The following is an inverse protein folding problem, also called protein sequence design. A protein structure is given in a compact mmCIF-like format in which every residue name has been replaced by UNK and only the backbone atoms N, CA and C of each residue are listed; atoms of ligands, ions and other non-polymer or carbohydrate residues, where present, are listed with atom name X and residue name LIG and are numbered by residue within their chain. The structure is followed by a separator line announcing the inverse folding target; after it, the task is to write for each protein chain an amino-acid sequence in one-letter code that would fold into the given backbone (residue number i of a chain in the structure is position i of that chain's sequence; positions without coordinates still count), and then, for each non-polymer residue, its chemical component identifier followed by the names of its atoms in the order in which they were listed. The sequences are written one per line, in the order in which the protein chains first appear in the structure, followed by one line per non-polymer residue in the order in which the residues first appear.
data_IF_829454420414
#
_entry.id   IF_829454420414
#
_cell.length_a   1.000
_cell.length_b   1.000
_cell.length_c   1.000
_cell.angle_alpha   90.00
_cell.angle_beta   90.00
_cell.angle_gamma   90.00
#
_symmetry.space_group_name_H-M   'P 1'
#
loop_
_entity.id
_entity.type
_entity.pdbx_description
1 polymer ?
#
# COMPACT_ATOMS: atom_id res chain seq x y z
N UNK A 1 26.75 23.17 21.42
CA UNK A 1 25.97 23.98 21.69
C UNK A 1 24.69 24.12 22.83
N UNK A 2 24.51 25.39 23.51
CA UNK A 2 23.19 25.10 24.11
C UNK A 2 21.94 25.53 24.00
N UNK A 3 20.98 24.71 24.01
CA UNK A 3 19.51 25.10 23.72
C UNK A 3 19.00 26.82 23.71
N UNK A 4 18.55 27.52 23.33
CA UNK A 4 17.78 28.58 23.56
C UNK A 4 17.45 29.17 24.56
N UNK A 5 18.16 30.24 25.60
CA UNK A 5 17.58 30.25 26.61
C UNK A 5 16.12 30.53 27.58
N UNK A 6 15.29 30.83 26.47
CA UNK A 6 13.96 30.72 26.67
C UNK A 6 12.78 29.15 26.45
N UNK A 7 13.88 28.12 26.49
CA UNK A 7 13.24 26.67 26.15
C UNK A 7 13.58 26.28 28.20
N UNK A 8 14.53 26.99 28.76
CA UNK A 8 14.57 26.77 30.34
C UNK A 8 13.23 26.65 31.10
N UNK A 9 12.70 27.87 30.94
CA UNK A 9 11.86 28.34 31.83
C UNK A 9 10.07 27.86 31.37
N UNK A 10 10.03 26.76 30.28
CA UNK A 10 8.80 26.39 30.03
C UNK A 10 8.30 24.99 29.82
N UNK A 11 8.68 24.25 31.33
CA UNK A 11 7.86 23.23 31.98
C UNK A 11 6.39 23.02 31.42
N UNK A 12 5.66 24.56 30.89
CA UNK A 12 4.20 23.96 30.16
C UNK A 12 4.15 23.73 28.79
N UNK A 13 5.24 24.02 27.83
CA UNK A 13 5.46 23.62 26.56
C UNK A 13 6.23 22.44 26.15
N UNK A 14 6.84 22.08 27.30
CA UNK A 14 7.48 20.78 27.17
C UNK A 14 6.60 19.43 25.78
N UNK A 15 6.96 19.00 25.79
CA UNK A 15 6.58 17.32 24.92
C UNK A 15 6.66 16.20 26.07
N UNK A 16 5.17 15.83 25.89
CA UNK A 16 5.25 14.89 26.82
C UNK A 16 5.81 13.67 26.14
N UNK A 17 6.26 12.44 26.60
CA UNK A 17 7.14 10.95 26.24
C UNK A 17 6.18 10.82 24.81
N UNK A 18 4.98 11.12 24.60
CA UNK A 18 3.90 10.36 23.73
C UNK A 18 4.21 11.03 22.57
N UNK A 19 4.20 12.67 22.82
CA UNK A 19 4.65 13.25 21.90
C UNK A 19 5.91 13.18 21.25
N UNK A 20 6.59 13.00 21.91
CA UNK A 20 8.27 12.59 21.22
C UNK A 20 8.24 11.64 20.30
N UNK A 21 7.57 10.24 20.59
CA UNK A 21 7.33 9.11 20.02
C UNK A 21 6.70 9.55 18.65
N UNK A 22 5.84 10.10 19.13
CA UNK A 22 5.04 10.58 17.55
C UNK A 22 6.16 11.72 17.17
N UNK A 23 6.08 12.28 16.92
CA UNK A 23 7.48 13.41 16.45
C UNK A 23 8.93 12.34 16.43
N UNK A 24 9.22 11.31 16.56
CA UNK A 24 10.40 10.13 16.15
C UNK A 24 10.22 9.82 15.41
N UNK A 25 8.45 9.52 15.31
CA UNK A 25 7.72 8.13 13.87
C UNK A 25 7.86 9.55 12.63
N UNK A 26 7.58 10.60 13.15
CA UNK A 26 7.81 11.38 11.96
C UNK A 26 8.54 11.76 11.28
N UNK A 27 9.96 12.59 12.04
CA UNK A 27 11.18 12.24 11.50
C UNK A 27 11.67 11.01 10.84
N UNK A 28 11.45 9.89 11.40
CA UNK A 28 11.40 8.74 10.54
C UNK A 28 10.73 8.40 8.88
N UNK A 29 9.51 9.18 9.07
CA UNK A 29 8.81 9.07 7.63
C UNK A 29 9.97 9.98 6.63
N UNK A 30 10.73 11.05 7.44
CA UNK A 30 11.21 11.72 6.49
C UNK A 30 12.74 11.10 6.17
N UNK A 31 13.29 10.79 7.18
CA UNK A 31 15.04 10.12 6.63
C UNK A 31 14.13 8.66 6.14
N UNK A 32 13.33 8.33 5.92
CA UNK A 32 12.97 6.89 5.48
C UNK A 32 13.59 7.27 3.69
N UNK A 33 13.13 8.53 3.01
CA UNK A 33 12.68 9.20 1.71
C UNK A 33 13.76 9.99 1.38
N UNK A 34 14.41 10.97 2.26
CA UNK A 34 15.35 11.73 1.89
C UNK A 34 16.70 10.98 2.66
N UNK A 35 18.05 11.45 1.83
CA UNK A 35 19.65 11.25 2.56
C UNK A 35 19.78 12.15 3.50
N UNK A 36 18.73 12.74 4.31
CA UNK A 36 19.29 13.46 5.79
C UNK A 36 19.14 12.14 7.18
N UNK A 37 20.27 12.59 7.64
CA UNK A 37 20.16 12.04 8.69
C UNK A 37 19.73 12.87 10.27
N UNK A 38 19.06 12.40 10.69
CA UNK A 38 18.31 12.90 11.91
C UNK A 38 18.66 12.04 13.41
N UNK A 39 19.24 12.85 14.06
CA UNK A 39 20.21 12.32 15.56
C UNK A 39 19.58 13.03 16.46
N UNK A 40 18.92 12.79 17.85
CA UNK A 40 18.41 13.47 18.43
C UNK A 40 19.87 13.91 19.46
N UNK A 41 19.72 14.98 19.98
CA UNK A 41 20.71 15.50 20.70
C UNK A 41 22.40 15.75 20.40
N UNK A 42 22.80 15.34 18.78
CA UNK A 42 23.63 15.68 18.35
C UNK A 42 24.88 16.61 19.08
N UNK A 43 25.88 16.43 19.05
CA UNK A 43 27.21 17.02 19.13
C UNK A 43 28.07 17.89 18.18
N UNK A 44 27.65 17.35 16.51
CA UNK A 44 28.28 17.87 15.91
C UNK A 44 27.55 17.46 14.39
N UNK A 45 26.46 18.03 14.27
CA UNK A 45 25.26 18.46 13.23
C UNK A 45 25.48 19.78 12.34
N UNK A 46 24.88 19.79 11.03
CA UNK A 46 25.24 20.64 10.33
C UNK A 46 24.43 21.74 10.54
N UNK A 47 23.36 20.84 10.77
CA UNK A 47 21.78 22.06 11.25
C UNK A 47 20.82 21.05 12.39
N UNK A 48 20.64 22.08 13.24
CA UNK A 48 19.42 21.83 14.44
C UNK A 48 18.60 22.29 14.48
N UNK A 49 17.18 21.24 14.06
CA UNK A 49 16.14 21.36 14.80
C UNK A 49 15.46 21.50 16.56
N UNK A 50 14.85 22.87 16.65
CA UNK A 50 14.30 22.81 18.26
C UNK A 50 13.01 22.41 17.85
N UNK A 51 12.76 21.73 18.41
CA UNK A 51 11.03 21.53 19.17
C UNK A 51 10.59 21.72 20.17
N UNK A 52 9.75 22.55 19.99
CA UNK A 52 8.72 22.81 21.53
C UNK A 52 7.25 23.09 21.34
N UNK A 53 6.48 22.77 22.19
CA UNK A 53 4.63 22.57 21.90
C UNK A 53 4.98 24.44 22.36
N UNK A 54 3.37 24.88 21.83
CA UNK A 54 2.89 25.85 21.42
C UNK A 54 1.52 26.03 21.74
N UNK A 55 1.11 26.75 22.39
CA UNK A 55 -0.17 27.50 22.78
C UNK A 55 -1.36 27.47 22.05
N UNK A 56 -1.20 27.09 20.60
CA UNK A 56 -2.33 27.35 19.26
C UNK A 56 -2.85 26.14 19.28
N UNK A 57 -3.33 25.79 18.00
CA UNK A 57 -4.05 24.73 17.06
C UNK A 57 -2.74 24.72 15.65
N UNK A 58 -2.60 23.60 15.57
CA UNK A 58 -1.39 23.30 14.19
C UNK A 58 -0.25 23.52 14.76
N UNK A 59 0.62 24.15 13.73
CA UNK A 59 2.60 24.00 14.03
C UNK A 59 2.78 25.51 12.96
N UNK A 60 4.14 25.21 13.60
CA UNK A 60 5.18 26.71 12.90
C UNK A 60 6.11 25.78 12.70
N UNK A 61 7.40 26.31 11.43
CA UNK A 61 8.02 25.61 11.47
C UNK A 61 9.21 27.35 10.80
N UNK A 62 10.36 27.33 10.36
CA UNK A 62 11.71 28.06 10.27
C UNK A 62 12.13 27.05 9.38
N UNK A 63 11.72 28.13 8.19
CA UNK A 63 12.73 27.39 6.52
C UNK A 63 14.18 26.95 7.05
N UNK A 64 15.05 26.41 6.25
CA UNK A 64 16.33 26.44 5.95
C UNK A 64 16.82 28.37 5.82
N UNK A 65 17.83 28.44 6.90
CA UNK A 65 19.01 29.93 6.04
C UNK A 65 19.98 30.27 6.24
N UNK A 66 20.92 30.80 5.51
CA UNK A 66 22.17 31.22 6.27
C UNK A 66 22.64 31.71 7.43
N UNK A 67 21.49 32.40 7.75
CA UNK A 67 21.68 33.35 8.56
C UNK A 67 21.73 32.39 10.40
N UNK A 68 21.01 31.01 9.95
CA UNK A 68 20.99 30.45 11.34
C UNK A 68 20.73 28.90 10.64
N UNK A 69 21.70 28.33 11.82
CA UNK A 69 22.29 26.77 11.73
C UNK A 69 20.26 26.50 12.66
N UNK A 70 19.69 26.78 13.10
CA UNK A 70 18.78 26.68 14.06
C UNK A 70 17.16 26.90 13.48
N UNK A 71 16.65 25.97 13.88
CA UNK A 71 15.07 25.77 12.98
C UNK A 71 14.59 25.62 13.81
N UNK A 72 13.50 26.39 14.38
CA UNK A 72 12.32 25.81 15.33
C UNK A 72 11.05 25.33 14.91
N UNK A 73 10.61 24.16 15.44
CA UNK A 73 9.50 23.61 15.11
C UNK A 73 8.36 24.24 16.68
N UNK A 74 7.60 24.70 16.48
CA UNK A 74 6.33 24.65 17.23
C UNK A 74 5.11 23.62 17.03
N UNK A 75 4.97 23.02 17.95
CA UNK A 75 3.58 22.17 17.55
C UNK A 75 2.87 22.51 18.54
N UNK A 76 1.45 22.48 17.98
CA UNK A 76 0.43 23.17 19.02
C UNK A 76 -0.27 22.21 19.93
N UNK A 77 -0.49 22.67 21.10
CA UNK A 77 -0.82 21.55 22.60
C UNK A 77 -2.32 21.74 22.65
N UNK A 78 -2.79 22.64 22.31
CA UNK A 78 -4.40 23.50 22.70
C UNK A 78 -5.24 22.49 21.17
N UNK A 79 -5.02 21.43 21.20
CA UNK A 79 -6.58 21.06 20.02
C UNK A 79 -5.82 19.09 20.07
N UNK A 80 -7.73 18.74 21.16
CA UNK A 80 -8.04 17.17 21.01
C UNK A 80 -8.17 16.55 19.85
N UNK A 81 -8.82 17.66 19.20
CA UNK A 81 -9.24 16.83 17.30
C UNK A 81 -8.04 17.00 16.34
N UNK A 82 -6.88 17.46 16.24
CA UNK A 82 -5.87 17.95 15.51
C UNK A 82 -4.84 16.78 15.48
N UNK A 83 -4.65 15.73 14.33
CA UNK A 83 -3.78 14.82 14.24
C UNK A 83 -2.55 15.38 14.58
N UNK A 84 -1.92 15.05 15.61
CA UNK A 84 -0.55 15.71 15.69
C UNK A 84 0.61 14.94 14.29
N UNK A 85 0.43 13.66 14.11
CA UNK A 85 1.52 12.92 13.26
C UNK A 85 1.45 14.24 11.77
N UNK A 86 0.11 14.76 11.19
CA UNK A 86 0.30 15.26 9.82
C UNK A 86 0.65 17.16 10.40
N UNK A 87 0.71 17.22 11.29
CA UNK A 87 1.17 18.99 11.83
C UNK A 87 2.62 18.54 11.85
N UNK A 88 3.06 17.42 12.50
CA UNK A 88 4.87 17.10 12.54
C UNK A 88 5.27 16.62 11.04
N UNK A 89 4.29 15.79 10.36
CA UNK A 89 5.09 15.83 8.88
C UNK A 89 5.26 17.02 8.18
N UNK A 90 4.05 18.19 7.96
CA UNK A 90 3.99 19.41 7.53
C UNK A 90 5.25 20.09 7.93
N UNK A 91 5.36 20.56 9.30
CA UNK A 91 6.25 21.26 10.27
C UNK A 91 7.72 21.24 9.92
N UNK A 92 8.37 19.72 10.14
CA UNK A 92 9.26 18.89 9.46
C UNK A 92 9.70 19.30 7.92
N UNK A 93 8.80 19.57 7.01
CA UNK A 93 8.89 19.79 5.22
C UNK A 93 9.14 21.13 5.51
N UNK A 94 8.81 22.10 5.99
CA UNK A 94 9.05 23.62 6.00
C UNK A 94 10.66 23.74 6.59
N UNK A 95 11.06 22.90 7.47
CA UNK A 95 12.39 22.82 8.30
C UNK A 95 13.44 21.76 6.89
N UNK A 96 13.04 20.93 6.22
CA UNK A 96 13.20 20.45 5.15
C UNK A 96 13.33 21.61 3.55
N UNK A 97 12.67 22.73 4.04
CA UNK A 97 12.57 23.80 2.70
C UNK A 97 11.61 23.91 2.32
N UNK A 98 10.33 23.23 2.38
CA UNK A 98 9.17 22.91 1.15
C UNK A 98 8.29 24.12 1.82
N UNK A 99 8.05 24.57 0.90
CA UNK A 99 7.07 25.66 0.99
C UNK A 99 5.39 24.93 0.78
N UNK A 100 4.29 25.64 1.39
CA UNK A 100 3.08 25.64 0.97
C UNK A 100 2.80 25.60 -1.02
N UNK A 101 2.15 24.66 -1.57
CA UNK A 101 1.87 24.68 -2.57
C UNK A 101 0.82 26.27 -3.05
N UNK A 102 1.24 26.92 -4.18
CA UNK A 102 0.76 28.09 -4.73
C UNK A 102 0.14 27.76 -5.57
N UNK A 103 -1.29 28.80 -6.05
CA UNK A 103 -1.77 28.15 -7.19
C UNK A 103 -2.66 26.86 -7.60
N UNK A 104 -3.77 26.88 -8.45
CA UNK A 104 -5.08 26.81 -8.66
C UNK A 104 -4.22 25.22 -9.47
N UNK A 105 -3.67 24.01 -8.52
CA UNK A 105 -3.71 22.97 -8.93
C UNK A 105 -4.69 21.68 -8.49
N UNK A 106 -5.25 20.45 -8.90
CA UNK A 106 -6.00 19.69 -8.99
C UNK A 106 -4.59 18.92 -7.48
N UNK A 107 -3.52 18.97 -7.85
CA UNK A 107 -2.73 18.02 -6.80
C UNK A 107 -2.52 19.01 -5.82
N UNK A 108 -2.82 20.21 -5.56
CA UNK A 108 -2.91 20.86 -4.82
C UNK A 108 -3.75 21.10 -3.19
N UNK A 109 -3.64 19.57 -3.29
CA UNK A 109 -4.37 19.05 -1.79
C UNK A 109 -3.43 18.08 -0.86
N UNK A 110 -4.27 17.39 0.39
CA UNK A 110 -3.45 16.41 1.11
C UNK A 110 -3.03 15.51 0.42
N UNK A 111 -4.02 14.63 -0.49
CA UNK A 111 -3.68 13.48 -0.92
C UNK A 111 -1.59 13.39 -1.76
N UNK A 112 -1.87 14.48 -1.81
CA UNK A 112 0.00 14.74 -2.97
C UNK A 112 0.81 15.07 -2.12
N UNK A 113 0.52 16.04 -1.16
CA UNK A 113 0.95 16.82 -0.35
C UNK A 113 0.96 17.08 1.19
N UNK A 114 1.63 16.85 1.98
CA UNK A 114 1.19 17.28 3.22
C UNK A 114 1.40 18.84 3.87
N UNK A 115 1.71 19.69 2.46
CA UNK A 115 2.19 20.70 2.80
C UNK A 115 0.80 21.80 2.19
N UNK A 116 -0.20 20.66 2.14
CA UNK A 116 -1.25 21.92 1.74
C UNK A 116 -2.18 22.00 2.49
N UNK A 117 -3.18 22.86 2.32
CA UNK A 117 -4.23 23.51 3.39
C UNK A 117 -5.43 22.43 2.63
N UNK A 118 -5.56 21.93 1.66
CA UNK A 118 -6.62 21.81 1.28
C UNK A 118 -6.47 20.15 1.09
N UNK A 119 -8.18 19.92 1.40
CA UNK A 119 -8.41 18.20 1.43
C UNK A 119 -9.52 18.20 0.31
N UNK A 120 -9.49 17.01 -0.50
CA UNK A 120 -9.94 16.95 -1.67
C UNK A 120 -11.22 16.08 -1.23
N UNK A 121 -12.03 14.75 -0.07
CA UNK A 121 -12.82 14.37 -0.08
C UNK A 121 -13.22 14.96 1.51
N UNK A 122 -14.76 14.45 1.49
CA UNK A 122 -15.41 14.04 2.61
C UNK A 122 -14.84 13.55 3.58
N UNK A 123 -14.88 14.52 4.94
CA UNK A 123 -14.38 13.76 6.50
C UNK A 123 -15.38 13.33 6.83
N UNK A 124 -15.39 12.26 7.68
CA UNK A 124 -16.66 11.22 8.40
C UNK A 124 -16.48 12.72 9.77
N UNK A 125 -17.51 12.86 10.10
CA UNK A 125 -17.62 13.47 11.39
C UNK A 125 -18.12 12.66 12.70
N UNK A 126 -17.01 12.78 13.53
CA UNK A 126 -18.11 12.34 15.19
C UNK A 126 -19.35 12.79 15.26
N UNK A 127 -20.07 12.42 16.38
CA UNK A 127 -21.37 12.80 16.84
C UNK A 127 -21.35 14.29 17.14
N UNK A 128 -20.32 14.97 17.46
CA UNK A 128 -20.09 16.48 17.61
C UNK A 128 -20.10 17.67 16.61
N UNK A 129 -19.84 16.33 15.08
CA UNK A 129 -19.38 17.21 14.17
C UNK A 129 -18.11 17.93 14.11
N UNK A 130 -17.44 17.03 14.61
CA UNK A 130 -15.59 17.09 14.10
C UNK A 130 -15.30 16.37 13.84
N UNK A 131 -14.28 16.79 12.59
CA UNK A 131 -14.15 15.98 11.53
C UNK A 131 -12.97 15.17 11.99
N UNK A 132 -13.15 13.68 12.14
CA UNK A 132 -12.52 13.07 12.75
C UNK A 132 -10.90 12.82 12.18
N UNK A 133 -10.28 12.84 12.21
CA UNK A 133 -8.70 13.17 11.84
C UNK A 133 -8.27 12.24 10.64
N UNK A 134 -7.48 11.62 9.40
CA UNK A 134 -7.31 11.05 8.75
C UNK A 134 -6.13 11.23 8.20
N UNK A 135 -5.17 12.31 8.69
CA UNK A 135 -4.15 12.73 7.94
C UNK A 135 -2.92 12.17 7.81
N UNK A 136 -2.56 12.74 6.79
CA UNK A 136 -1.30 12.00 6.06
C UNK A 136 -0.16 11.80 7.40
N UNK A 137 0.41 10.30 7.50
CA UNK A 137 1.25 10.29 8.50
C UNK A 137 2.35 10.09 8.07
N UNK A 138 2.62 10.08 6.86
CA UNK A 138 4.29 10.19 5.88
C UNK A 138 4.31 11.27 5.03
N UNK A 139 5.61 11.78 4.75
CA UNK A 139 5.54 12.67 3.72
C UNK A 139 4.22 11.85 2.47
N UNK A 140 3.99 12.83 1.49
CA UNK A 140 3.15 12.05 0.64
C UNK A 140 4.02 12.65 -1.27
N UNK A 141 3.31 12.01 -2.14
CA UNK A 141 4.48 11.81 -3.38
C UNK A 141 5.13 13.14 -3.85
N UNK A 142 4.25 14.44 -3.57
CA UNK A 142 5.02 15.30 -4.34
C UNK A 142 6.13 15.99 -2.81
N UNK A 143 6.06 15.87 -1.53
CA UNK A 143 6.61 16.18 -0.30
C UNK A 143 8.21 15.09 -0.53
N UNK A 144 7.65 14.09 -1.23
CA UNK A 144 9.01 13.11 -1.40
C UNK A 144 9.69 13.12 -2.33
N UNK A 145 8.83 13.87 -3.60
CA UNK A 145 10.06 14.41 -5.11
C UNK A 145 10.67 15.65 -4.62
N UNK A 146 9.93 16.66 -4.10
CA UNK A 146 10.35 18.11 -3.44
C UNK A 146 11.68 17.70 -2.20
N UNK A 147 11.60 17.17 -1.71
CA UNK A 147 12.75 16.14 -0.26
C UNK A 147 13.94 15.60 -1.17
N UNK A 148 13.49 14.91 -2.16
CA UNK A 148 14.40 14.32 -2.83
C UNK A 148 15.02 15.28 -3.84
N UNK A 149 14.77 16.16 -4.32
CA UNK A 149 14.98 17.43 -5.43
C UNK A 149 16.29 17.94 -4.05
N UNK A 150 15.79 18.19 -2.92
CA UNK A 150 16.91 19.23 -2.35
C UNK A 150 17.83 18.41 -1.81
N UNK A 151 17.70 17.06 -1.11
CA UNK A 151 18.87 16.48 -0.78
C UNK A 151 19.20 15.23 -1.15
N UNK A 152 18.17 14.75 -2.39
CA UNK A 152 18.65 13.19 -2.68
C UNK A 152 17.62 12.48 -2.24
N UNK A 153 17.18 10.87 -3.14
CA UNK A 153 16.13 9.80 -2.24
C UNK A 153 17.44 8.92 -1.49
N UNK A 154 16.62 8.64 -0.35
CA UNK A 154 17.47 7.64 0.29
C UNK A 154 16.89 5.97 -0.32
N UNK A 155 17.70 5.29 -0.61
CA UNK A 155 18.16 4.33 -1.84
C UNK A 155 18.00 2.98 -0.52
N UNK A 156 18.68 3.60 0.30
CA UNK A 156 19.03 2.49 1.88
C UNK A 156 17.48 1.72 2.33
N UNK A 157 16.68 2.44 2.55
CA UNK A 157 15.03 2.45 2.94
C UNK A 157 14.64 1.39 1.87
N UNK A 158 14.24 -0.20 2.86
CA UNK A 158 13.78 -1.24 2.40
C UNK A 158 13.78 -1.60 1.45
N UNK A 159 14.99 -2.26 1.03
CA UNK A 159 15.61 -3.05 -0.52
C UNK A 159 15.48 -4.11 -0.24
N UNK A 160 14.27 -5.11 0.64
CA UNK A 160 13.91 -6.28 1.06
C UNK A 160 12.39 -6.77 1.19
N UNK A 161 11.96 -7.56 0.23
CA UNK A 161 10.66 -7.98 0.13
C UNK A 161 9.83 -6.73 1.33
N UNK A 162 9.04 -6.32 1.32
CA UNK A 162 8.14 -5.46 2.35
C UNK A 162 6.64 -6.06 1.90
N UNK A 163 5.48 -5.93 3.09
CA UNK A 163 4.44 -5.72 3.28
C UNK A 163 4.23 -4.66 4.12
N UNK A 164 3.35 -3.91 3.61
CA UNK A 164 2.37 -2.37 3.79
C UNK A 164 1.58 -2.60 4.05
N UNK A 165 0.58 -2.47 4.64
CA UNK A 165 -0.79 -2.46 5.72
C UNK A 165 -1.03 -3.39 6.77
N UNK A 166 -2.04 -4.18 6.18
CA UNK A 166 -1.82 -5.71 7.11
C UNK A 166 -0.91 -6.77 7.03
N UNK A 167 -0.78 -7.42 8.06
CA UNK A 167 0.70 -7.90 8.08
C UNK A 167 2.22 -7.47 7.87
N UNK A 168 2.14 -6.08 7.96
CA UNK A 168 3.08 -5.18 7.45
C UNK A 168 4.17 -5.78 7.84
N UNK A 169 5.62 -5.47 7.68
CA UNK A 169 6.75 -5.98 8.18
C UNK A 169 7.71 -4.54 7.79
N UNK A 170 7.19 -3.77 7.50
CA UNK A 170 7.72 -2.25 7.09
C UNK A 170 8.52 -1.60 8.43
N UNK A 171 7.92 -2.09 9.51
CA UNK A 171 8.82 -1.78 10.34
C UNK A 171 8.38 -0.29 11.42
N UNK A 172 7.34 0.30 10.47
CA UNK A 172 6.53 1.74 11.04
C UNK A 172 5.41 1.75 11.54
N UNK A 173 4.95 2.16 11.98
CA UNK A 173 3.39 2.11 12.28
C UNK A 173 2.52 3.03 11.47
N UNK A 174 2.91 4.14 10.87
CA UNK A 174 2.12 4.15 9.52
C UNK A 174 1.87 3.64 8.25
N UNK A 175 2.82 2.61 8.72
CA UNK A 175 2.09 1.38 7.39
C UNK A 175 1.54 0.33 7.93
N UNK A 176 1.50 0.04 8.92
CA UNK A 176 0.78 -0.73 9.70
C UNK A 176 -0.35 -0.62 10.06
N UNK A 177 -1.66 -2.03 9.79
CA UNK A 177 -2.91 -1.77 9.74
C UNK A 177 -2.90 -3.17 10.68
N UNK A 178 -3.75 -3.28 11.52
CA UNK A 178 -4.02 -4.30 12.89
C UNK A 178 -5.56 -4.20 12.86
N UNK A 179 -6.42 -3.52 12.19
CA UNK A 179 -8.07 -3.92 12.47
C UNK A 179 -8.19 -3.26 11.20
N UNK A 180 -9.45 -3.49 10.71
CA UNK A 180 -10.58 -2.87 9.93
C UNK A 180 -11.47 -1.59 10.19
N UNK A 181 -11.20 -0.98 11.05
CA UNK A 181 -11.37 -0.15 11.52
C UNK A 181 -10.73 1.21 11.83
N UNK A 182 -9.65 0.71 11.34
CA UNK A 182 -8.30 1.55 11.15
C UNK A 182 -7.90 2.73 10.29
N UNK A 183 -7.90 3.62 10.35
CA UNK A 183 -7.88 4.78 9.44
C UNK A 183 -6.48 4.89 8.45
N UNK A 184 -6.34 4.85 7.56
CA UNK A 184 -5.21 4.80 6.86
C UNK A 184 -4.80 5.89 5.52
N UNK A 185 -3.44 6.58 5.76
CA UNK A 185 -3.20 7.53 4.75
C UNK A 185 -2.06 7.33 4.69
N UNK A 186 -0.89 7.02 3.48
CA UNK A 186 0.46 7.12 3.40
C UNK A 186 0.49 6.95 2.19
N UNK A 187 2.30 7.74 1.69
CA UNK A 187 3.09 7.16 0.50
C UNK A 187 3.82 6.69 0.55
N UNK A 188 3.92 5.40 -0.07
CA UNK A 188 4.81 4.10 -0.46
C UNK A 188 6.11 4.90 -0.75
N UNK A 189 7.20 4.59 0.23
CA UNK A 189 8.93 4.43 -0.58
C UNK A 189 9.29 3.36 -0.24
N UNK A 190 9.93 3.25 -1.52
CA UNK A 190 10.67 1.22 -1.17
C UNK A 190 11.98 1.48 -1.90
N UNK A 191 13.10 1.01 -2.45
CA UNK A 191 14.07 0.98 -2.41
C UNK A 191 14.25 -0.81 -3.46
N UNK A 192 13.49 -1.71 -3.11
CA UNK A 192 13.22 -2.90 -4.02
C UNK A 192 12.99 -4.10 -3.01
N UNK A 193 13.36 -5.11 -3.63
CA UNK A 193 12.72 -6.53 -3.24
C UNK A 193 11.37 -6.94 -3.85
N UNK A 194 10.37 -7.41 -3.27
CA UNK A 194 8.96 -8.03 -4.12
C UNK A 194 7.88 -7.56 -2.92
N UNK A 195 7.33 -6.59 -3.41
CA UNK A 195 6.96 -5.90 -2.17
C UNK A 195 4.96 -6.20 -2.38
N UNK A 196 4.16 -5.40 -1.35
CA UNK A 196 2.84 -5.99 -1.35
C UNK A 196 1.97 -5.21 -0.51
N UNK A 197 0.88 -4.87 -1.20
CA UNK A 197 -0.16 -3.92 -0.30
C UNK A 197 -1.19 -5.32 0.05
N UNK A 198 -1.25 -5.01 1.37
CA UNK A 198 -2.21 -6.03 1.77
C UNK A 198 -2.83 -5.03 2.19
N UNK A 199 -4.11 -5.50 2.02
CA UNK A 199 -5.37 -4.58 2.10
C UNK A 199 -6.89 -5.75 2.73
N UNK A 200 -6.08 -6.71 3.32
CA UNK A 200 -7.10 -7.90 3.21
C UNK A 200 -7.82 -8.14 4.29
N UNK A 201 -7.70 -6.99 5.66
CA UNK A 201 -8.48 -7.08 6.65
C UNK A 201 -10.07 -6.30 6.29
N UNK A 202 -10.10 -5.39 4.98
CA UNK A 202 -11.12 -4.52 4.48
C UNK A 202 -12.20 -5.42 4.12
N UNK A 203 -13.00 -4.22 4.29
CA UNK A 203 -14.78 -5.12 4.14
C UNK A 203 -15.66 -4.53 2.89
N UNK A 204 -15.17 -2.93 2.90
CA UNK A 204 -15.35 -1.93 2.06
C UNK A 204 -14.58 -2.21 0.57
N UNK A 205 -15.67 -1.62 -0.45
CA UNK A 205 -14.82 -1.72 -1.86
C UNK A 205 -13.94 -0.58 -2.16
N UNK A 206 -12.37 -1.09 -2.38
CA UNK A 206 -11.39 -0.56 -2.75
C UNK A 206 -11.24 -0.42 -4.45
N UNK A 207 -10.02 0.35 -4.35
CA UNK A 207 -9.43 1.01 -5.45
C UNK A 207 -7.41 0.33 -5.22
N UNK A 208 -7.40 -0.34 -5.79
CA UNK A 208 -5.60 -0.64 -5.31
C UNK A 208 -5.21 -0.30 -6.70
N UNK A 209 -3.44 0.45 -6.71
CA UNK A 209 -3.27 0.67 -7.81
C UNK A 209 -1.83 0.53 -7.80
N UNK A 210 -1.58 -0.10 -8.15
CA UNK A 210 0.46 -0.53 -8.42
C UNK A 210 1.66 0.66 -9.05
N UNK A 211 0.64 1.09 -9.68
CA UNK A 211 1.43 2.06 -10.52
C UNK A 211 2.04 3.09 -9.97
N UNK A 212 3.14 3.32 -10.04
CA UNK A 212 3.70 4.62 -8.88
C UNK A 212 3.48 6.10 -9.36
N UNK A 213 2.95 7.09 -8.52
CA UNK A 213 2.36 8.46 -8.63
C UNK A 213 0.77 8.48 -8.91
N UNK A 214 0.02 7.09 -8.59
CA UNK A 214 -1.56 7.18 -8.62
C UNK A 214 -1.75 7.05 -7.57
N UNK A 215 -3.01 6.91 -7.12
CA UNK A 215 -3.95 7.35 -5.87
C UNK A 215 -4.82 5.69 -6.01
N UNK A 216 -4.73 5.03 -4.79
CA UNK A 216 -5.95 4.26 -4.31
C UNK A 216 -6.76 5.08 -3.09
N UNK A 217 -8.09 4.31 -2.99
CA UNK A 217 -9.08 4.05 -2.43
C UNK A 217 -8.83 2.99 -1.72
N UNK A 218 -8.63 2.90 -0.32
CA UNK A 218 -8.25 1.74 0.72
C UNK A 218 -9.22 1.83 1.67
N UNK A 219 -9.63 1.14 2.29
CA UNK A 219 -10.77 0.86 3.30
C UNK A 219 -11.80 2.20 3.54
N UNK A 220 -12.42 1.90 2.56
CA UNK A 220 -13.65 3.19 2.51
C UNK A 220 -13.34 4.53 2.81
N UNK A 221 -12.10 4.83 2.24
CA UNK A 221 -11.19 6.24 2.00
C UNK A 221 -11.10 6.74 0.49
N UNK A 222 -11.18 7.27 0.08
CA UNK A 222 -10.58 8.51 -1.30
C UNK A 222 -9.11 8.64 -1.34
N UNK A 223 -8.09 8.42 -1.94
CA UNK A 223 -7.01 8.64 -2.51
C UNK A 223 -5.62 8.83 -1.58
N UNK A 224 -6.06 7.68 -0.05
CA UNK A 224 -5.20 7.44 0.95
C UNK A 224 -3.93 7.14 0.88
N UNK A 225 -3.80 6.30 0.11
CA UNK A 225 -2.82 5.23 -0.66
C UNK A 225 -1.96 5.85 -1.66
N UNK A 226 -0.64 6.13 -1.65
CA UNK A 226 -0.34 5.82 -3.06
C UNK A 226 1.26 5.70 -3.38
N UNK A 227 1.99 5.68 -4.29
CA UNK A 227 3.06 5.23 -4.32
C UNK A 227 4.36 5.68 -5.13
N UNK A 228 5.33 6.41 -4.01
CA UNK A 228 6.23 7.52 -4.53
C UNK A 228 6.32 7.32 -5.91
N UNK A 229 7.10 8.24 -7.21
CA UNK A 229 8.10 8.15 -8.17
C UNK A 229 9.45 7.74 -7.96
N UNK A 230 9.24 6.26 -8.91
CA UNK A 230 10.19 5.74 -9.05
C UNK A 230 10.52 3.99 -7.88
N UNK A 231 9.11 4.61 -7.15
CA UNK A 231 9.33 3.11 -6.61
C UNK A 231 8.42 1.44 -7.28
N UNK A 232 9.00 0.93 -6.86
CA UNK A 232 8.08 -0.33 -7.46
C UNK A 232 7.08 -0.98 -6.43
N UNK A 233 5.88 -1.92 -6.76
CA UNK A 233 5.03 -2.30 -5.56
C UNK A 233 4.64 -3.33 -6.61
N UNK A 234 4.78 -4.97 -6.30
CA UNK A 234 4.70 -6.05 -7.36
C UNK A 234 2.93 -6.46 -6.87
N UNK A 235 3.09 -6.30 -5.96
CA UNK A 235 2.00 -7.48 -4.87
C UNK A 235 0.61 -6.45 -4.81
N UNK A 236 -0.37 -7.11 -5.05
CA UNK A 236 -1.48 -6.41 -4.30
C UNK A 236 -2.72 -7.96 -3.54
N UNK A 237 -3.09 -7.28 -2.01
CA UNK A 237 -4.32 -8.60 -1.48
C UNK A 237 -5.18 -7.58 -1.67
N UNK A 238 -6.72 -7.55 -2.09
CA UNK A 238 -7.62 -6.78 -1.81
C UNK A 238 -8.48 -7.79 -0.85
N UNK A 239 -9.84 -7.06 -0.32
CA UNK A 239 -10.27 -6.92 1.13
C UNK A 239 -11.46 -8.24 0.64
N UNK A 240 -12.66 -8.09 1.26
CA UNK A 240 -13.89 -8.47 1.26
C UNK A 240 -15.22 -7.68 0.13
N UNK A 241 -14.41 -6.82 -0.29
CA UNK A 241 -15.24 -6.05 -1.12
C UNK A 241 -15.40 -6.15 -2.52
N UNK A 242 -16.11 -5.56 -3.07
CA UNK A 242 -16.23 -5.16 -4.42
C UNK A 242 -14.92 -4.59 -5.06
N UNK A 243 -14.10 -5.12 -4.92
CA UNK A 243 -12.35 -4.88 -5.15
C UNK A 243 -11.41 -4.25 -6.62
N UNK A 244 -11.75 -3.34 -7.44
CA UNK A 244 -10.27 -2.96 -8.34
C UNK A 244 -9.48 -3.15 -7.96
N UNK A 245 -8.64 -3.67 -8.58
CA UNK A 245 -7.31 -4.24 -8.17
C UNK A 245 -6.43 -3.90 -9.77
N UNK A 246 -5.22 -2.99 -10.04
CA UNK A 246 -5.06 -2.50 -11.21
C UNK A 246 -3.08 -2.97 -10.81
N UNK A 247 -2.37 -3.85 -11.50
CA UNK A 247 -1.44 -3.78 -11.91
C UNK A 247 -0.26 -2.71 -12.55
N UNK A 248 1.16 -3.30 -12.57
CA UNK A 248 1.70 -2.08 -13.27
C UNK A 248 2.67 -2.74 -14.44
N UNK A 249 3.90 -2.32 -14.93
CA UNK A 249 4.33 -2.68 -16.23
C UNK A 249 4.85 -4.25 -15.45
N UNK A 250 5.43 -4.25 -13.95
CA UNK A 250 6.01 -5.14 -14.33
C UNK A 250 5.28 -6.62 -13.70
N UNK A 251 6.28 -8.24 -13.46
CA UNK A 251 5.25 -9.06 -12.79
C UNK A 251 4.35 -8.77 -11.28
N UNK A 252 3.05 -8.93 -11.77
CA UNK A 252 2.70 -8.92 -10.53
C UNK A 252 2.11 -10.20 -9.83
N UNK A 253 2.15 -10.49 -8.89
CA UNK A 253 0.59 -11.38 -7.89
C UNK A 253 -0.46 -10.49 -7.57
N UNK A 254 -1.57 -10.62 -7.57
CA UNK A 254 -3.39 -10.04 -7.33
C UNK A 254 -4.00 -11.12 -6.98
N UNK A 255 -4.54 -10.56 -5.63
CA UNK A 255 -5.49 -11.74 -5.04
C UNK A 255 -5.86 -10.82 -4.77
N UNK A 256 -7.70 -10.69 -5.46
CA UNK A 256 -8.81 -9.70 -5.04
C UNK A 256 -9.56 -10.24 -3.94
N UNK A 257 -9.02 -11.06 -3.49
CA UNK A 257 -9.61 -11.40 -1.86
C UNK A 257 -11.40 -12.09 -2.26
N UNK A 258 -12.28 -12.08 -1.12
CA UNK A 258 -13.47 -12.34 -1.25
C UNK A 258 -13.83 -10.92 -1.72
N UNK A 259 -14.93 -11.02 -3.17
CA UNK A 259 -15.76 -10.32 -3.49
C UNK A 259 -16.57 -10.54 -4.99
N UNK A 260 -16.23 -9.53 -5.59
CA UNK A 260 -16.71 -9.81 -7.24
C UNK A 260 -15.89 -8.50 -8.06
N UNK A 261 -14.67 -9.31 -8.06
CA UNK A 261 -13.44 -7.83 -8.05
C UNK A 261 -13.84 -7.93 -9.98
N UNK A 262 -12.74 -6.61 -9.98
CA UNK A 262 -12.12 -6.36 -11.31
C UNK A 262 -10.72 -6.32 -11.27
N UNK A 263 -10.19 -7.45 -12.21
CA UNK A 263 -8.33 -7.05 -12.01
C UNK A 263 -7.86 -7.34 -13.24
N UNK A 264 -7.23 -6.02 -12.91
CA UNK A 264 -5.68 -5.48 -14.39
C UNK A 264 -4.69 -6.36 -14.21
N UNK A 265 -3.90 -6.94 -14.63
CA UNK A 265 -2.59 -7.36 -14.44
C UNK A 265 -1.70 -6.41 -14.93
N UNK A 266 -1.97 -5.63 -16.01
CA UNK A 266 -1.45 -4.44 -16.58
C UNK A 266 -0.29 -5.47 -17.38
N UNK A 267 0.98 -4.81 -17.54
CA UNK A 267 2.18 -5.29 -18.00
C UNK A 267 2.66 -6.49 -17.58
N UNK A 268 3.53 -7.07 -18.05
CA UNK A 268 4.48 -7.96 -17.08
C UNK A 268 3.72 -9.62 -17.69
N UNK A 269 4.18 -10.54 -16.60
CA UNK A 269 3.57 -11.92 -16.79
C UNK A 269 2.93 -12.07 -15.46
N UNK A 270 1.47 -11.76 -15.00
CA UNK A 270 1.05 -12.25 -13.88
C UNK A 270 0.50 -13.07 -13.28
N UNK A 271 0.01 -13.28 -12.14
CA UNK A 271 -0.71 -14.19 -11.67
C UNK A 271 -1.83 -14.13 -10.89
N UNK A 272 -2.99 -13.89 -11.04
CA UNK A 272 -4.40 -13.97 -10.34
C UNK A 272 -4.72 -14.99 -9.26
N UNK A 273 -4.13 -15.32 -7.56
CA UNK A 273 -4.64 -15.75 -7.15
C UNK A 273 -5.69 -16.06 -6.09
N UNK A 274 -6.33 -17.41 -6.44
CA UNK A 274 -7.69 -17.76 -6.05
C UNK A 274 -6.92 -18.72 -4.33
N UNK A 275 -7.24 -18.21 -3.31
CA UNK A 275 -7.38 -18.91 -2.04
C UNK A 275 -8.25 -19.74 -1.42
N UNK A 276 -9.52 -19.13 -1.92
CA UNK A 276 -11.00 -19.79 -1.32
C UNK A 276 -11.74 -20.33 -2.67
N UNK A 277 -12.55 -21.14 -2.43
CA UNK A 277 -13.69 -21.28 -3.21
C UNK A 277 -14.97 -19.67 -3.21
N UNK A 278 -14.90 -18.87 -1.87
CA UNK A 278 -15.34 -18.31 -1.93
C UNK A 278 -14.61 -16.94 -2.00
N UNK A 279 -13.70 -16.81 -2.77
CA UNK A 279 -13.02 -15.58 -3.52
C UNK A 279 -13.99 -15.06 -4.80
N UNK A 280 -14.37 -16.05 -5.57
CA UNK A 280 -14.72 -15.75 -7.03
C UNK A 280 -16.06 -16.93 -7.17
N UNK A 281 -17.39 -16.82 -6.48
CA UNK A 281 -18.56 -17.36 -6.76
C UNK A 281 -18.84 -16.80 -7.78
N UNK A 282 -19.82 -18.11 -8.76
CA UNK A 282 -20.83 -17.64 -9.68
C UNK A 282 -21.90 -16.43 -9.33
N UNK A 283 -22.19 -15.91 -8.25
CA UNK A 283 -22.94 -14.80 -8.45
C UNK A 283 -21.82 -13.86 -8.26
N UNK A 284 -20.99 -13.48 -7.93
CA UNK A 284 -19.89 -12.53 -7.34
C UNK A 284 -18.74 -13.07 -8.37
N UNK A 285 -18.68 -13.41 -9.70
CA UNK A 285 -17.58 -13.84 -10.14
C UNK A 285 -16.16 -12.70 -10.58
N UNK A 286 -15.64 -12.51 -10.06
CA UNK A 286 -14.32 -12.18 -10.52
C UNK A 286 -14.10 -11.85 -12.05
N UNK A 287 -13.35 -10.81 -12.33
CA UNK A 287 -13.55 -10.75 -13.53
C UNK A 287 -11.92 -10.01 -14.17
N UNK A 288 -11.04 -11.30 -15.01
CA UNK A 288 -9.66 -10.34 -15.47
C UNK A 288 -10.17 -9.79 -16.82
N UNK A 289 -9.92 -8.71 -16.24
CA UNK A 289 -9.63 -7.37 -17.79
C UNK A 289 -8.84 -7.53 -18.88
N UNK A 290 -7.67 -7.97 -18.85
CA UNK A 290 -6.53 -7.62 -19.73
C UNK A 290 -6.25 -8.93 -19.88
N UNK A 291 -6.49 -9.83 -18.87
CA UNK A 291 -5.18 -11.46 -18.93
C UNK A 291 -4.76 -11.67 -20.56
N UNK A 292 -3.87 -12.25 -20.83
CA UNK A 292 -3.20 -12.44 -21.76
C UNK A 292 -2.78 -14.46 -21.73
N UNK A 293 -3.30 -15.08 -22.35
CA UNK A 293 -2.89 -16.26 -22.13
C UNK A 293 -1.58 -16.93 -22.78
N UNK A 294 -0.66 -17.37 -21.85
CA UNK A 294 0.44 -17.96 -22.31
C UNK A 294 1.23 -17.09 -22.07
N UNK A 295 1.03 -16.03 -21.29
CA UNK A 295 1.97 -14.75 -20.42
C UNK A 295 1.34 -15.15 -18.94
N UNK A 296 -0.16 -14.72 -18.59
CA UNK A 296 -0.22 -14.63 -17.52
C UNK A 296 -0.60 -16.24 -17.37
N UNK A 297 -0.99 -15.86 -15.46
CA UNK A 297 -1.39 -17.48 -14.50
C UNK A 297 -2.38 -17.17 -14.01
N UNK A 298 -3.18 -18.00 -13.85
CA UNK A 298 -4.42 -18.38 -12.68
C UNK A 298 -3.89 -19.33 -11.70
N UNK A 299 -3.70 -19.05 -10.38
CA UNK A 299 -3.32 -20.37 -9.56
C UNK A 299 -4.87 -20.47 -8.44
N UNK A 300 -5.16 -21.18 -8.68
CA UNK A 300 -6.36 -22.24 -7.95
C UNK A 300 -5.09 -23.19 -7.13
N UNK A 301 -3.85 -23.14 -6.90
CA UNK A 301 -3.64 -24.30 -5.91
C UNK A 301 -4.07 -24.23 -4.76
N UNK A 302 -4.38 -23.13 -3.95
CA UNK A 302 -4.56 -22.92 -2.67
C UNK A 302 -6.35 -23.38 -2.23
N UNK A 303 -7.26 -23.22 -3.25
CA UNK A 303 -8.62 -23.66 -3.48
C UNK A 303 -8.58 -25.24 -3.62
N UNK A 304 -7.70 -26.01 -4.68
CA UNK A 304 -7.27 -27.33 -4.59
C UNK A 304 -7.47 -27.67 -3.42
N UNK A 305 -5.98 -27.20 -2.87
CA UNK A 305 -5.68 -27.75 -1.14
C UNK A 305 -6.86 -27.59 -0.29
N UNK A 306 -7.43 -26.52 -0.40
CA UNK A 306 -8.43 -25.84 0.83
C UNK A 306 -9.50 -27.33 0.60
N UNK A 307 -9.96 -27.45 -0.44
CA UNK A 307 -11.07 -28.47 -0.78
C UNK A 307 -10.77 -29.76 -0.91
N UNK A 308 -9.58 -30.33 -0.84
CA UNK A 308 -8.99 -31.68 -0.67
C UNK A 308 -9.22 -32.66 -2.04
N UNK A 309 -8.79 -31.70 -2.78
CA UNK A 309 -8.65 -32.27 -4.60
C UNK A 309 -7.26 -32.01 -5.07
N UNK A 310 -6.92 -33.41 -5.34
CA UNK A 310 -5.12 -33.74 -5.70
C UNK A 310 -5.11 -33.50 -6.88
N UNK A 311 -5.94 -33.59 -8.16
CA UNK A 311 -6.34 -34.07 -9.50
C UNK A 311 -7.08 -33.31 -10.13
N UNK A 312 -7.35 -32.10 -11.40
CA UNK A 312 -8.47 -31.54 -11.55
C UNK A 312 -8.41 -32.32 -13.52
N UNK A 313 -9.58 -32.34 -13.64
CA UNK A 313 -10.44 -32.97 -14.60
C UNK A 313 -10.38 -31.62 -15.88
N UNK A 314 -9.64 -31.33 -16.79
CA UNK A 314 -10.08 -30.22 -17.34
C UNK A 314 -10.39 -30.28 -18.73
N UNK A 315 -11.91 -29.54 -19.00
CA UNK A 315 -12.63 -30.10 -20.20
C UNK A 315 -12.72 -28.28 -20.91
N UNK A 316 -12.78 -28.42 -22.20
CA UNK A 316 -12.84 -27.18 -22.77
C UNK A 316 -13.90 -27.21 -23.74
N UNK A 317 -14.81 -26.38 -23.61
CA UNK A 317 -15.90 -26.21 -24.56
C UNK A 317 -15.39 -26.12 -26.29
N UNK A 318 -16.43 -26.19 -26.98
CA UNK A 318 -16.16 -25.84 -28.69
C UNK A 318 -16.05 -23.94 -28.38
N UNK A 319 -15.60 -23.81 -29.33
CA UNK A 319 -15.34 -21.65 -29.60
C UNK A 319 -16.43 -21.25 -30.09
N UNK A 320 -16.94 -20.35 -28.19
CA UNK A 320 -17.73 -19.50 -28.41
C UNK A 320 -19.51 -20.16 -28.00
N UNK A 321 -19.19 -21.42 -27.29
CA UNK A 321 -20.03 -22.76 -26.96
C UNK A 321 -20.48 -22.24 -25.26
N UNK A 322 -21.13 -22.48 -24.64
CA UNK A 322 -20.92 -22.98 -23.38
C UNK A 322 -20.77 -24.31 -22.93
N UNK A 323 -19.95 -24.66 -22.28
CA UNK A 323 -19.42 -26.01 -21.79
C UNK A 323 -20.55 -26.71 -20.98
N UNK A 324 -21.07 -27.84 -20.37
CA UNK A 324 -21.89 -28.87 -19.69
C UNK A 324 -20.44 -29.85 -18.78
N UNK A 325 -21.04 -29.68 -16.99
CA UNK A 325 -20.23 -29.55 -16.63
C UNK A 325 -21.00 -31.30 -16.24
N UNK A 326 -20.49 -32.81 -15.38
CA UNK A 326 -20.91 -33.87 -14.96
C UNK A 326 -21.65 -33.59 -13.23
N UNK A 327 -20.79 -32.40 -13.00
CA UNK A 327 -21.27 -31.96 -11.36
C UNK A 327 -19.93 -32.97 -10.71
N UNK A 328 -19.08 -33.57 -11.30
CA UNK A 328 -17.79 -34.13 -10.68
C UNK A 328 -16.84 -33.37 -9.76
N UNK A 329 -16.96 -33.60 -8.28
CA UNK A 329 -15.58 -32.73 -7.53
C UNK A 329 -14.56 -33.21 -8.21
N UNK A 330 -13.77 -31.80 -8.52
CA UNK A 330 -12.73 -31.72 -9.18
C UNK A 330 -12.85 -31.49 -11.11
N UNK A 331 -13.70 -31.40 -11.44
CA UNK A 331 -14.13 -30.98 -12.81
C UNK A 331 -13.79 -29.40 -13.11
N UNK A 332 -12.85 -29.34 -14.26
CA UNK A 332 -12.90 -27.91 -14.58
C UNK A 332 -13.24 -27.51 -16.13
N UNK A 333 -14.19 -26.47 -15.94
CA UNK A 333 -14.83 -26.20 -16.89
C UNK A 333 -14.16 -24.72 -17.70
N UNK A 334 -13.40 -25.16 -19.28
CA UNK A 334 -13.16 -23.90 -20.01
C UNK A 334 -14.43 -23.80 -21.02
N UNK A 335 -14.83 -22.16 -20.84
CA UNK A 335 -16.18 -22.25 -21.96
C UNK A 335 -15.93 -20.83 -22.31
N UNK A 336 -16.99 -20.41 -23.25
CA UNK A 336 -17.06 -19.31 -23.72
C UNK A 336 -18.97 -18.56 -22.99
N UNK A 337 -19.09 -17.67 -22.28
CA UNK A 337 -20.59 -17.24 -22.34
C UNK A 337 -21.14 -16.26 -23.13
N UNK A 338 -22.03 -16.43 -24.34
CA UNK A 338 -22.08 -15.32 -25.23
C UNK A 338 -23.05 -14.67 -24.08
N UNK A 339 -23.84 -14.55 -23.08
CA UNK A 339 -24.77 -13.61 -22.50
C UNK A 339 -23.76 -12.48 -21.88
N UNK A 340 -22.52 -12.63 -21.51
CA UNK A 340 -21.89 -11.75 -20.59
C UNK A 340 -20.84 -11.49 -21.37
N UNK A 341 -20.46 -12.02 -22.64
CA UNK A 341 -19.75 -11.99 -23.37
C UNK A 341 -18.22 -12.27 -22.65
N UNK A 342 -18.04 -13.19 -22.27
CA UNK A 342 -16.61 -13.30 -21.07
C UNK A 342 -16.32 -14.72 -21.63
N UNK A 343 -15.10 -14.86 -21.70
CA UNK A 343 -14.66 -16.74 -21.03
C UNK A 343 -14.89 -17.27 -19.62
N UNK A 344 -14.74 -18.73 -19.51
CA UNK A 344 -14.76 -18.80 -18.18
C UNK A 344 -14.32 -19.62 -17.62
N UNK A 345 -13.67 -20.15 -16.74
CA UNK A 345 -13.20 -21.12 -15.54
C UNK A 345 -13.73 -21.51 -14.73
N UNK A 346 -14.76 -22.53 -14.66
CA UNK A 346 -15.76 -22.84 -13.64
C UNK A 346 -15.00 -24.52 -12.97
N UNK A 347 -14.35 -24.21 -12.02
CA UNK A 347 -14.36 -25.67 -11.20
C UNK A 347 -15.14 -25.72 -9.95
N UNK A 348 -15.67 -26.54 -10.21
CA UNK A 348 -16.45 -27.70 -9.10
C UNK A 348 -15.66 -28.38 -8.00
N UNK A 349 -16.04 -28.05 -6.35
CA UNK A 349 -14.85 -28.36 -5.02
C UNK A 349 -16.11 -29.64 -4.77
N UNK A 350 -16.96 -29.69 -5.11
CA UNK A 350 -18.08 -30.24 -4.41
C UNK A 350 -19.41 -30.29 -4.19
N UNK A 351 -20.79 -30.31 -4.04
CA UNK A 351 -21.98 -30.73 -4.37
C UNK A 351 -22.58 -29.36 -4.02
N UNK A 352 -23.62 -28.50 -4.79
CA UNK A 352 -24.23 -27.59 -4.50
C UNK A 352 -23.46 -26.64 -5.21
N UNK A 353 -24.60 -25.01 -5.35
CA UNK A 353 -23.87 -23.76 -6.14
C UNK A 353 -22.62 -23.16 -5.31
N UNK A 354 -22.39 -22.88 -3.62
CA UNK A 354 -21.68 -22.66 -3.15
C UNK A 354 -19.94 -23.30 -3.18
N UNK A 355 -20.03 -24.47 -3.49
CA UNK A 355 -18.94 -25.44 -4.37
C UNK A 355 -18.20 -25.30 -5.40
N UNK A 356 -18.47 -23.82 -6.17
CA UNK A 356 -18.15 -23.70 -7.56
C UNK A 356 -17.22 -22.31 -7.41
N UNK A 357 -15.77 -22.25 -7.72
CA UNK A 357 -15.28 -21.21 -8.14
C UNK A 357 -15.40 -20.79 -9.38
N UNK A 358 -15.90 -19.68 -9.88
CA UNK A 358 -15.98 -19.26 -11.10
C UNK A 358 -15.27 -17.93 -11.47
N UNK A 359 -14.13 -17.61 -12.63
CA UNK A 359 -13.22 -16.51 -12.87
C UNK A 359 -14.23 -16.44 -14.52
N UNK A 360 -14.55 -15.08 -14.69
CA UNK A 360 -14.49 -14.63 -16.10
C UNK A 360 -13.21 -13.95 -16.84
N UNK A 361 -13.14 -13.94 -17.84
CA UNK A 361 -11.56 -13.26 -18.59
C UNK A 361 -12.19 -12.73 -20.13
N UNK A 362 -11.87 -11.79 -20.10
CA UNK A 362 -12.09 -10.97 -21.48
C UNK A 362 -11.44 -11.56 -22.51
N UNK A 363 -10.43 -12.48 -22.23
CA UNK A 363 -9.80 -13.30 -22.96
C UNK A 363 -9.64 -14.71 -22.94
N UNK A 364 -9.63 -15.55 -23.62
CA UNK A 364 -9.68 -16.91 -23.73
C UNK A 364 -8.64 -17.64 -22.73
N UNK A 365 -8.86 -18.43 -21.85
CA UNK A 365 -8.08 -19.10 -20.90
C UNK A 365 -8.02 -20.48 -21.40
N UNK A 366 -6.43 -20.76 -21.65
CA UNK A 366 -5.97 -22.20 -22.01
C UNK A 366 -5.53 -23.22 -20.52
N UNK A 367 -5.89 -24.51 -20.64
CA UNK A 367 -5.00 -25.35 -19.69
C UNK A 367 -3.65 -25.08 -19.14
N UNK A 368 -3.29 -24.74 -19.93
CA UNK A 368 -1.53 -24.22 -19.51
C UNK A 368 -1.18 -22.83 -18.91
N UNK A 369 -2.74 -22.46 -18.79
CA UNK A 369 -2.21 -20.97 -17.57
C UNK A 369 -2.54 -21.28 -16.69
N UNK A 370 -3.64 -22.30 -16.20
CA UNK A 370 -3.84 -22.78 -15.05
C UNK A 370 -3.06 -23.50 -13.96
N UNK A 371 -2.17 -22.55 -12.56
CA UNK A 371 -1.48 -23.50 -12.19
C UNK A 371 -2.60 -24.13 -10.82
N UNK A 372 -2.33 -25.52 -11.25
CA UNK A 372 -2.93 -26.39 -9.87
C UNK A 372 -2.09 -27.06 -9.01
N UNK A 373 -0.68 -26.42 -8.82
CA UNK A 373 -0.10 -26.99 -7.81
C UNK A 373 0.88 -25.76 -7.49
N UNK A 374 1.13 -25.75 -6.21
CA UNK A 374 1.91 -24.57 -5.47
C UNK A 374 3.56 -24.82 -5.96
N UNK A 375 3.85 -23.49 -6.71
CA UNK A 375 5.57 -23.70 -7.16
C UNK A 375 6.05 -23.70 -5.44
N UNK A 376 6.87 -24.79 -5.41
CA UNK A 376 8.08 -24.67 -4.34
C UNK A 376 9.07 -23.53 -4.63
N UNK A 377 8.99 -22.80 -3.35
CA UNK A 377 9.93 -22.06 -3.58
C UNK A 377 11.38 -22.21 -4.57
N UNK A 378 12.37 -21.29 -4.77
CA UNK A 378 13.65 -22.26 -5.30
C UNK A 378 13.90 -21.93 -3.94
N UNK A 379 14.68 -22.86 -3.98
CA UNK A 379 15.63 -23.17 -2.33
C UNK A 379 16.66 -21.86 -2.53
N UNK A 380 17.02 -21.45 -2.17
CA UNK A 380 18.26 -20.51 -1.86
C UNK A 380 19.45 -21.06 -2.00
N UNK A 381 19.87 -21.14 -3.17
CA UNK A 381 21.48 -21.60 -2.85
C UNK A 381 22.00 -20.85 -2.29
N UNK A 382 22.23 -21.49 -0.63
CA UNK A 382 23.88 -20.93 0.02
C UNK A 382 24.59 -21.18 -0.77
N UNK A 383 26.01 -20.10 -1.19
CA UNK A 383 27.27 -20.19 -1.69
C UNK A 383 28.08 -21.20 -0.41
N UNK A 384 28.39 -21.72 -1.53
CA UNK A 384 29.52 -23.10 -0.96
C UNK A 384 30.36 -22.16 -0.26
N UNK A 385 30.35 -22.79 1.25
CA UNK A 385 31.53 -22.02 1.76
C UNK A 385 32.76 -22.03 0.98
N UNK A 386 33.64 -22.14 0.55
CA UNK A 386 35.03 -22.20 0.30
C UNK A 386 35.94 -22.63 1.81
N UNK A 387 36.22 -23.87 2.04
CA UNK A 387 36.75 -24.11 2.87
C UNK A 387 38.29 -23.59 2.88
N UNK A 388 39.22 -22.55 3.71
CA UNK A 388 39.59 -22.11 4.22
C UNK A 388 40.72 -23.30 4.29
N UNK A 389 41.68 -23.66 3.18
CA UNK A 389 42.95 -24.47 3.63
C UNK A 389 44.23 -24.08 4.07
N UNK A 390 44.65 -24.24 5.97
CA UNK A 390 45.00 -23.82 6.55
C UNK A 390 46.76 -24.52 5.54
N UNK A 391 47.71 -23.38 5.36
CA UNK A 391 49.41 -23.64 5.51
C UNK A 391 49.49 -22.49 6.10
#
# INVERSE_FOLDING_TARGET
MRPPPWLKDSGALAFSEARKKAFRSSIRAWEDVVKVKFVENAKNADALLVIHGNNGVGGYATMPSDHSKNMNIGIGLGDDNSPLNSSMIHEIGHSLGLGHPVGEHPENNKTHTAMSYNTHWWRPRDENGVSVSDSASTPMMHDITGGQRLYGANNETRTGNTTYGFNSNADRDYYSLTSADELTSFCVWDNGGNDTLDFSGFKQNQKINLNAEQLSNVGGREGNVSIAKGVIVENAIGGAGHDLLIGNAVRNRITGGAGGDTLYGGGGADTFIYRRVSDSSPKRPDRLQDFVSGVDKIDISGVLKESGISKVSITEASPGERGTMDGQKGELMLDYDPNVRMHRLILNVGDGFHNVLMILSKTPIKPDDILTTARSRPQLHRPRQSRAETV
#
